data_IF_505111030642
#
_entry.id   IF_505111030642
#
_cell.length_a   1.000
_cell.length_b   1.000
_cell.length_c   1.000
_cell.angle_alpha   90.00
_cell.angle_beta   90.00
_cell.angle_gamma   90.00
#
_symmetry.space_group_name_H-M   'P 1'
#
loop_
_entity.id
_entity.type
_entity.pdbx_description
1 polymer ?
#
# COMPACT_ATOMS: atom_id res chain seq x y z
N UNK A 1 5.14 2.56 -22.33
CA UNK A 1 4.55 2.41 -20.69
C UNK A 1 4.65 4.02 -20.09
N UNK A 2 2.87 4.19 -19.76
CA UNK A 2 3.36 5.83 -19.15
C UNK A 2 3.36 5.35 -18.01
N UNK A 3 4.52 6.66 -17.98
CA UNK A 3 5.45 7.26 -16.77
C UNK A 3 4.39 8.13 -16.24
N UNK A 4 4.11 7.63 -14.69
CA UNK A 4 3.63 7.96 -13.64
C UNK A 4 3.95 9.03 -13.17
N UNK A 5 4.10 10.04 -13.94
CA UNK A 5 4.71 10.95 -12.71
C UNK A 5 3.65 12.39 -12.38
N UNK A 6 2.58 11.97 -12.64
CA UNK A 6 1.70 13.20 -11.62
C UNK A 6 1.33 11.87 -10.50
N UNK A 7 0.98 12.70 -9.29
CA UNK A 7 0.76 12.05 -8.00
C UNK A 7 -0.75 12.03 -8.13
N UNK A 8 -1.48 12.56 -9.01
CA UNK A 8 -3.12 12.74 -8.73
C UNK A 8 -3.52 11.45 -9.92
N UNK A 9 -2.90 11.43 -10.48
CA UNK A 9 -2.75 9.62 -11.47
C UNK A 9 -2.89 8.65 -10.48
N UNK A 10 -1.41 8.76 -9.51
CA UNK A 10 -1.61 6.88 -9.10
C UNK A 10 -2.59 7.36 -8.33
N UNK A 11 -3.47 8.64 -7.32
CA UNK A 11 -4.28 8.74 -6.35
C UNK A 11 -5.65 7.76 -7.43
N UNK A 12 -5.97 8.19 -8.45
CA UNK A 12 -7.15 7.95 -9.43
C UNK A 12 -6.94 6.43 -9.46
N UNK A 13 -4.99 5.49 -9.47
CA UNK A 13 -5.59 4.45 -10.24
C UNK A 13 -5.76 3.62 -8.71
N UNK A 14 -5.21 4.21 -7.83
CA UNK A 14 -5.57 3.59 -5.97
C UNK A 14 -6.65 3.44 -5.88
N UNK A 15 -7.54 4.56 -6.60
CA UNK A 15 -9.12 4.27 -5.71
C UNK A 15 -9.67 3.98 -6.55
N UNK A 16 -9.32 3.66 -8.28
CA UNK A 16 -9.90 2.68 -8.88
C UNK A 16 -9.94 1.15 -8.52
N UNK A 17 -8.25 0.78 -8.06
CA UNK A 17 -8.83 -0.16 -7.49
C UNK A 17 -9.41 -0.65 -6.52
N UNK A 18 -8.94 -0.02 -5.60
CA UNK A 18 -9.93 0.08 -4.13
C UNK A 18 -11.47 -0.03 -4.30
N UNK A 19 -12.12 1.06 -5.48
CA UNK A 19 -13.62 0.51 -5.78
C UNK A 19 -14.02 -0.65 -6.57
N UNK A 20 -12.94 -1.63 -7.21
CA UNK A 20 -13.17 -2.22 -7.84
C UNK A 20 -13.10 -3.25 -7.00
N UNK A 21 -12.55 -3.54 -5.92
CA UNK A 21 -12.55 -4.65 -4.89
C UNK A 21 -13.54 -4.36 -4.03
N UNK A 22 -13.98 -3.46 -3.51
CA UNK A 22 -14.78 -3.36 -2.74
C UNK A 22 -16.16 -3.93 -2.85
N UNK A 23 -16.47 -4.55 -4.26
CA UNK A 23 -17.50 -5.51 -4.48
C UNK A 23 -17.44 -6.62 -3.83
N UNK A 24 -18.93 -6.82 -4.06
CA UNK A 24 -18.91 -8.82 -3.34
C UNK A 24 -18.03 -9.49 -4.22
N UNK A 25 -17.56 -10.79 -4.00
CA UNK A 25 -16.86 -11.25 -4.69
C UNK A 25 -17.76 -12.75 -4.15
N UNK A 26 -18.31 -13.37 -5.47
CA UNK A 26 -19.01 -14.75 -4.94
C UNK A 26 -18.12 -16.02 -5.60
N UNK A 27 -18.10 -16.70 -4.57
CA UNK A 27 -16.99 -17.78 -4.76
C UNK A 27 -18.04 -19.00 -3.88
N UNK A 28 -18.53 -20.25 -5.07
CA UNK A 28 -18.86 -21.34 -4.94
C UNK A 28 -20.36 -20.89 -4.12
N UNK A 29 -21.33 -19.38 -4.51
CA UNK A 29 -21.97 -19.21 -3.66
C UNK A 29 -21.65 -18.29 -2.01
N UNK A 30 -20.33 -18.40 -2.06
CA UNK A 30 -20.09 -17.55 -0.73
C UNK A 30 -20.02 -16.32 -1.27
N UNK A 31 -20.40 -15.11 -0.55
CA UNK A 31 -20.38 -13.78 -0.49
C UNK A 31 -18.74 -13.31 0.02
N UNK A 32 -17.67 -13.34 -0.09
CA UNK A 32 -16.62 -12.12 0.41
C UNK A 32 -16.52 -11.46 0.12
N UNK A 33 -16.33 -10.62 1.39
CA UNK A 33 -16.39 -9.20 1.34
C UNK A 33 -14.97 -9.31 2.07
N UNK A 34 -13.94 -8.32 1.48
CA UNK A 34 -12.72 -8.09 1.88
C UNK A 34 -12.33 -6.58 1.21
N UNK A 35 -11.71 -5.56 2.66
CA UNK A 35 -10.89 -4.92 2.35
C UNK A 35 -9.35 -4.95 2.01
N UNK A 36 -8.85 -3.87 0.89
CA UNK A 36 -7.76 -4.10 0.76
C UNK A 36 -6.56 -3.09 1.58
N UNK A 37 -5.02 -3.21 1.81
CA UNK A 37 -4.13 -2.09 2.15
C UNK A 37 -3.38 -1.98 1.01
N UNK A 38 -3.00 -0.98 0.49
CA UNK A 38 -1.79 -0.73 -0.69
C UNK A 38 -0.74 0.36 0.09
N UNK A 39 0.41 -0.48 -0.49
CA UNK A 39 1.39 0.23 -0.43
C UNK A 39 2.13 0.71 -1.15
N UNK A 40 2.44 1.96 -1.37
CA UNK A 40 3.11 2.56 -3.01
C UNK A 40 4.26 3.10 -2.53
N UNK A 41 5.12 2.83 -3.43
CA UNK A 41 7.06 3.43 -3.30
C UNK A 41 7.03 3.95 -4.91
N UNK A 42 7.87 4.95 -4.85
CA UNK A 42 8.25 5.39 -6.61
C UNK A 42 9.76 5.92 -7.05
N UNK A 43 9.88 5.18 -7.80
CA UNK A 43 11.39 5.25 -8.37
C UNK A 43 11.32 6.66 -8.93
N UNK A 44 12.22 7.60 -9.43
CA UNK A 44 13.54 7.28 -8.82
C UNK A 44 13.94 8.03 -6.93
N UNK A 45 12.45 8.38 -6.86
CA UNK A 45 12.48 9.46 -5.23
C UNK A 45 12.98 7.99 -4.26
N UNK A 46 12.78 7.54 -4.15
CA UNK A 46 12.94 6.50 -2.77
C UNK A 46 13.78 5.27 -2.69
N UNK A 47 13.80 4.58 -4.40
CA UNK A 47 14.20 3.73 -4.10
C UNK A 47 15.58 3.73 -5.12
N UNK A 48 17.01 3.43 -4.88
CA UNK A 48 17.74 2.81 -5.61
C UNK A 48 18.03 1.06 -6.45
N UNK A 49 17.18 0.23 -5.81
CA UNK A 49 17.11 -0.83 -6.48
C UNK A 49 15.77 -1.13 -6.12
N UNK A 50 15.39 -2.50 -7.27
CA UNK A 50 14.42 -2.78 -7.37
C UNK A 50 13.67 -3.79 -6.15
N UNK A 51 14.29 -4.24 -5.73
CA UNK A 51 14.43 -4.93 -4.36
C UNK A 51 14.24 -4.05 -2.96
N UNK A 52 14.63 -2.93 -2.97
CA UNK A 52 14.49 -1.36 -2.16
C UNK A 52 13.00 -1.14 -2.37
N UNK A 53 12.76 -0.89 -3.80
CA UNK A 53 11.33 -0.28 -3.88
C UNK A 53 10.22 -1.24 -3.60
N UNK A 54 10.88 -2.69 -3.90
CA UNK A 54 9.50 -3.46 -2.91
C UNK A 54 9.35 -3.53 -1.81
N UNK A 55 10.46 -3.66 -0.96
CA UNK A 55 10.58 -3.24 0.55
C UNK A 55 9.89 -2.30 1.33
N UNK A 56 10.12 -1.11 0.06
CA UNK A 56 9.51 0.00 0.62
C UNK A 56 7.85 0.32 0.51
N UNK A 57 7.58 -0.86 -0.33
CA UNK A 57 5.91 -0.70 -0.67
C UNK A 57 5.51 -1.45 0.06
N UNK A 58 6.06 -2.46 0.70
CA UNK A 58 5.32 -3.75 1.31
C UNK A 58 5.11 -2.99 3.05
N UNK A 59 6.44 -2.18 3.16
CA UNK A 59 6.40 -1.57 4.72
C UNK A 59 5.08 -0.76 4.32
N UNK A 60 4.82 0.57 3.22
CA UNK A 60 3.65 1.30 3.64
C UNK A 60 2.19 0.38 2.96
N UNK A 61 2.40 -0.49 2.74
CA UNK A 61 1.56 -1.42 2.51
C UNK A 61 0.82 -1.96 4.01
N UNK A 62 1.53 -2.25 4.91
CA UNK A 62 1.63 -3.20 5.77
C UNK A 62 1.27 -1.51 7.79
N UNK A 63 1.72 -0.48 7.09
CA UNK A 63 1.63 0.77 7.01
C UNK A 63 -0.41 1.24 7.37
N UNK A 64 -0.42 0.81 6.34
CA UNK A 64 -1.86 0.93 5.32
C UNK A 64 -2.70 0.10 6.12
N UNK A 65 -2.44 -0.91 6.37
CA UNK A 65 -3.26 -2.60 6.93
C UNK A 65 -3.18 -1.65 8.65
N UNK A 66 -2.41 -1.22 9.20
CA UNK A 66 -2.54 -0.57 10.95
C UNK A 66 -3.61 0.47 10.96
N UNK A 67 -3.16 2.05 10.04
CA UNK A 67 -3.89 2.95 9.96
C UNK A 67 -5.45 2.56 9.91
N UNK A 68 -6.05 1.53 9.36
CA UNK A 68 -7.12 0.94 9.11
C UNK A 68 -7.42 0.34 7.75
N UNK A 69 -8.45 -0.56 7.69
CA UNK A 69 -9.05 -1.28 6.87
C UNK A 69 -9.40 -0.55 5.42
N UNK A 70 -9.06 -0.74 4.31
CA UNK A 70 -9.61 -0.43 3.01
C UNK A 70 -8.54 1.14 2.62
N UNK A 71 -7.39 1.21 3.00
CA UNK A 71 -6.99 2.70 3.10
C UNK A 71 -5.40 2.28 1.81
N UNK A 72 -4.35 3.08 1.65
CA UNK A 72 -3.39 3.17 0.87
C UNK A 72 -2.55 4.19 1.95
N UNK A 73 -1.09 4.15 1.15
CA UNK A 73 0.23 4.89 2.07
C UNK A 73 0.90 4.81 1.09
N UNK A 74 1.80 5.93 1.13
CA UNK A 74 3.01 6.25 0.27
C UNK A 74 4.07 6.28 1.12
N UNK A 75 5.04 5.52 0.58
CA UNK A 75 6.14 5.20 1.39
C UNK A 75 7.36 6.81 1.61
N UNK A 76 7.61 6.92 2.97
CA UNK A 76 7.80 8.24 3.47
C UNK A 76 8.98 7.51 4.72
N UNK A 77 10.30 8.12 4.35
CA UNK A 77 11.00 7.94 5.43
C UNK A 77 10.73 7.92 6.84
N UNK A 78 9.85 9.20 7.19
CA UNK A 78 9.65 9.91 8.33
C UNK A 78 8.60 9.16 8.82
N UNK A 79 8.05 7.68 7.75
CA UNK A 79 6.73 7.27 8.34
C UNK A 79 7.87 5.94 9.06
N UNK A 80 8.44 5.46 7.76
CA UNK A 80 8.89 4.25 8.08
C UNK A 80 10.01 4.03 9.23
N UNK A 81 10.35 5.17 9.95
CA UNK A 81 11.49 5.31 10.96
C UNK A 81 10.05 4.84 12.12
N UNK A 82 9.68 5.66 12.42
CA UNK A 82 8.33 5.33 13.32
C UNK A 82 7.62 3.87 13.57
N UNK A 83 7.42 3.58 12.11
CA UNK A 83 7.14 1.81 12.22
C UNK A 83 7.65 0.97 12.42
N UNK A 84 9.49 1.04 12.24
CA UNK A 84 10.08 0.17 12.25
C UNK A 84 9.91 -0.16 13.50
N UNK A 85 10.22 1.10 14.78
CA UNK A 85 10.18 1.32 15.94
C UNK A 85 9.26 0.55 16.69
N UNK A 86 8.14 0.87 16.59
CA UNK A 86 6.90 0.35 16.56
C UNK A 86 6.89 -1.81 16.71
N UNK A 87 7.76 -2.04 15.37
CA UNK A 87 7.70 -3.67 15.05
C UNK A 87 8.58 -4.12 15.97
N UNK A 88 9.49 -3.35 16.10
CA UNK A 88 11.19 -3.99 16.94
C UNK A 88 10.27 -4.50 18.77
N UNK A 89 9.27 -3.24 18.84
CA UNK A 89 8.32 -3.53 20.04
C UNK A 89 7.62 -4.80 20.54
N UNK A 90 6.77 -4.94 19.59
CA UNK A 90 5.74 -6.01 19.30
C UNK A 90 6.54 -7.12 18.58
N UNK A 91 7.27 -7.33 18.90
CA UNK A 91 8.26 -8.53 18.65
C UNK A 91 9.46 -8.82 20.01
N UNK A 92 8.79 -8.13 20.64
CA UNK A 92 9.55 -8.39 21.58
C UNK A 92 9.48 -8.77 23.25
#
# INVERSE_FOLDING_TARGET
MGNVQDKMELERIVQSIQQNLAHPFYVEDIEIIFSISIGISLFPSNASSAEQLLKQADSAMYQAKEAGKNNYQFYSLDLDHEYTHKLMIENG
#
